data_IF_048245185815
#
_entry.id   IF_048245185815
#
_cell.length_a   1.000
_cell.length_b   1.000
_cell.length_c   1.000
_cell.angle_alpha   90.00
_cell.angle_beta   90.00
_cell.angle_gamma   90.00
#
_symmetry.space_group_name_H-M   'P 1'
#
loop_
_entity.id
_entity.type
_entity.pdbx_description
1 polymer ?
#
# COMPACT_ATOMS: atom_id res chain seq x y z
N UNK A 1 13.45 4.91 -14.71
CA UNK A 1 12.22 3.64 -15.06
C UNK A 1 11.60 3.97 -13.73
N UNK A 2 10.31 3.76 -14.41
CA UNK A 2 9.51 3.79 -13.19
C UNK A 2 9.37 2.25 -12.48
N UNK A 3 9.55 2.16 -11.58
CA UNK A 3 9.61 1.34 -10.19
C UNK A 3 8.74 1.25 -9.07
N UNK A 4 8.47 -0.21 -8.57
CA UNK A 4 6.88 0.14 -7.63
C UNK A 4 7.44 -0.95 -6.64
N UNK A 5 7.00 -1.07 -5.90
CA UNK A 5 7.10 -1.97 -4.53
C UNK A 5 5.48 -2.75 -4.76
N UNK A 6 5.42 -4.14 -4.35
CA UNK A 6 4.19 -4.58 -4.61
C UNK A 6 4.26 -5.58 -3.77
N UNK A 7 3.16 -5.70 -2.78
CA UNK A 7 2.35 -6.67 -1.85
C UNK A 7 1.03 -7.31 -2.18
N UNK A 8 0.89 -8.42 -2.05
CA UNK A 8 -0.35 -9.36 -2.27
C UNK A 8 -0.59 -10.11 -0.96
N UNK A 9 -1.70 -9.90 -0.94
CA UNK A 9 -1.82 -11.33 -0.20
C UNK A 9 -2.64 -12.52 -0.58
N UNK A 10 -2.87 -13.62 -0.64
CA UNK A 10 -3.80 -14.83 -1.58
C UNK A 10 -4.36 -15.07 -0.71
N UNK A 11 -5.70 -16.08 -1.74
CA UNK A 11 -6.75 -17.07 -0.98
C UNK A 11 -6.20 -17.96 -1.73
N UNK A 12 -6.32 -19.59 -1.70
CA UNK A 12 -6.82 -20.77 -2.17
C UNK A 12 -7.49 -20.91 -3.18
N UNK A 13 -7.36 -20.78 -4.40
CA UNK A 13 -8.11 -21.23 -5.14
C UNK A 13 -8.20 -22.61 -6.18
N UNK A 14 -9.08 -22.79 -6.94
CA UNK A 14 -8.92 -24.45 -7.84
C UNK A 14 -7.80 -24.72 -7.90
N UNK A 15 -7.64 -26.05 -7.81
CA UNK A 15 -6.26 -27.04 -7.99
C UNK A 15 -5.26 -26.52 -7.27
N UNK A 16 -5.04 -25.39 -6.13
CA UNK A 16 -4.15 -25.38 -4.85
C UNK A 16 -3.52 -24.43 -5.49
N UNK A 17 -3.88 -23.39 -6.60
CA UNK A 17 -3.56 -22.07 -7.08
C UNK A 17 -4.14 -20.67 -6.17
N UNK A 18 -2.82 -20.01 -5.89
CA UNK A 18 -2.91 -19.20 -5.12
C UNK A 18 -3.65 -18.27 -6.14
N UNK A 19 -4.50 -17.21 -5.51
CA UNK A 19 -5.19 -16.02 -6.09
C UNK A 19 -5.26 -15.17 -5.76
N UNK A 20 -4.87 -13.87 -5.81
CA UNK A 20 -4.91 -12.77 -5.20
C UNK A 20 -6.07 -12.35 -4.57
N UNK A 21 -6.34 -12.12 -3.52
CA UNK A 21 -6.61 -11.43 -2.45
C UNK A 21 -7.18 -9.66 -2.69
N UNK A 22 -5.77 -9.22 -1.49
CA UNK A 22 -5.38 -8.05 -1.71
C UNK A 22 -4.63 -7.98 -2.35
N UNK A 23 -4.27 -6.55 -2.99
CA UNK A 23 -2.90 -5.78 -3.26
C UNK A 23 -2.30 -4.89 -3.44
N UNK A 24 -1.36 -4.41 -3.14
CA UNK A 24 -0.79 -3.12 -2.66
C UNK A 24 0.53 -3.07 -3.89
N UNK A 25 0.37 -1.83 -4.15
CA UNK A 25 1.48 -1.12 -5.20
C UNK A 25 2.05 0.01 -4.52
N UNK A 26 3.19 0.45 -4.13
CA UNK A 26 3.50 2.23 -4.31
C UNK A 26 4.77 2.31 -5.55
N UNK A 27 4.34 3.37 -5.51
CA UNK A 27 6.00 3.63 -6.28
C UNK A 27 6.83 4.22 -5.95
N UNK A 28 7.99 4.10 -6.18
CA UNK A 28 9.26 4.45 -5.57
C UNK A 28 9.40 5.68 -5.48
N UNK A 29 9.15 6.49 -6.84
CA UNK A 29 9.36 7.69 -6.87
C UNK A 29 8.61 8.94 -6.08
N UNK A 30 7.77 8.64 -6.71
CA UNK A 30 6.21 9.44 -6.39
C UNK A 30 5.91 9.32 -4.50
N UNK A 31 5.91 7.79 -4.16
CA UNK A 31 5.36 7.55 -3.23
C UNK A 31 3.73 6.90 -3.10
N UNK A 32 3.36 7.28 -4.54
CA UNK A 32 2.24 7.16 -4.82
C UNK A 32 1.95 5.56 -4.22
N UNK A 33 0.45 5.09 -3.56
CA UNK A 33 -0.01 3.73 -3.41
C UNK A 33 -0.83 3.70 -3.85
N UNK A 34 -0.96 2.61 -4.28
CA UNK A 34 -2.64 1.62 -4.75
C UNK A 34 -2.96 0.64 -4.27
N UNK A 35 -4.24 0.67 -4.10
CA UNK A 35 -4.59 -0.86 -3.03
C UNK A 35 -5.91 -1.27 -3.44
N UNK A 36 -5.83 -2.86 -3.23
CA UNK A 36 -7.32 -3.58 -4.30
C UNK A 36 -7.31 -4.51 -3.26
N UNK A 37 -8.75 -4.87 -2.85
CA UNK A 37 -9.48 -5.91 -3.01
C UNK A 37 -10.27 -6.94 -3.16
N UNK A 38 -10.04 -8.05 -3.75
CA UNK A 38 -10.33 -8.59 -4.81
C UNK A 38 -11.62 -9.07 -4.09
N UNK A 39 -13.16 -9.40 -5.18
CA UNK A 39 -13.91 -10.25 -4.74
C UNK A 39 -14.01 -11.56 -5.38
N UNK A 40 -14.17 -12.52 -5.21
CA UNK A 40 -14.02 -13.96 -5.47
C UNK A 40 -15.42 -14.75 -5.78
N UNK A 41 -16.52 -14.11 -5.57
CA UNK A 41 -17.69 -14.37 -5.83
C UNK A 41 -18.09 -15.09 -6.83
N UNK A 42 -17.33 -15.68 -7.83
CA UNK A 42 -17.56 -16.64 -9.05
C UNK A 42 -16.35 -17.32 -9.00
N UNK A 43 -15.40 -17.13 -8.44
CA UNK A 43 -14.61 -18.09 -8.39
C UNK A 43 -14.74 -19.78 -7.78
N UNK A 44 -14.84 -20.75 -8.39
CA UNK A 44 -14.80 -21.80 -8.00
C UNK A 44 -14.03 -22.57 -7.31
N UNK A 45 -14.70 -23.38 -6.24
CA UNK A 45 -14.15 -24.06 -5.06
C UNK A 45 -14.52 -24.97 -4.68
N UNK A 46 -13.62 -25.84 -4.29
CA UNK A 46 -13.14 -27.17 -3.41
C UNK A 46 -13.91 -27.49 -2.43
N UNK A 47 -13.93 -28.15 -1.72
CA UNK A 47 -14.24 -28.28 -0.58
C UNK A 47 -12.70 -28.20 0.35
N UNK A 48 -12.16 -28.60 0.23
CA UNK A 48 -10.77 -27.90 0.65
C UNK A 48 -10.34 -26.90 0.33
N UNK A 49 -10.39 -26.19 -0.53
CA UNK A 49 -9.90 -24.51 -0.76
C UNK A 49 -10.72 -23.53 -0.06
N UNK A 50 -12.25 -24.46 0.77
CA UNK A 50 -13.08 -23.52 1.32
C UNK A 50 -12.69 -23.78 2.73
N UNK A 51 -12.52 -24.86 2.84
CA UNK A 51 -11.38 -25.25 4.76
C UNK A 51 -10.07 -24.19 4.90
N UNK A 52 -9.23 -23.92 3.76
CA UNK A 52 -8.33 -23.46 3.98
C UNK A 52 -8.53 -22.27 3.86
N UNK A 53 -9.33 -21.43 3.08
CA UNK A 53 -9.74 -19.97 2.65
C UNK A 53 -10.72 -19.85 4.09
N UNK A 54 -11.10 -20.31 4.88
CA UNK A 54 -11.98 -20.07 6.26
C UNK A 54 -10.93 -20.08 7.28
N UNK A 55 -9.81 -20.69 7.02
CA UNK A 55 -8.84 -20.61 8.24
C UNK A 55 -7.96 -19.11 8.04
N UNK A 56 -7.22 -19.02 6.47
CA UNK A 56 -6.78 -17.84 6.23
C UNK A 56 -7.77 -16.32 6.51
N UNK A 57 -9.06 -16.75 6.48
CA UNK A 57 -9.90 -15.24 6.93
C UNK A 57 -9.79 -15.18 8.24
N UNK A 58 -9.92 -16.63 9.06
CA UNK A 58 -9.94 -16.41 10.53
C UNK A 58 -8.88 -15.88 11.51
N UNK A 59 -7.60 -16.26 10.50
CA UNK A 59 -6.12 -16.24 11.39
C UNK A 59 -5.42 -15.95 10.95
N UNK A 60 -5.51 -15.19 9.85
CA UNK A 60 -4.35 -14.56 8.59
C UNK A 60 -4.85 -12.90 8.28
N UNK A 61 -5.74 -13.03 7.32
CA UNK A 61 -5.95 -12.05 6.14
C UNK A 61 -7.69 -10.94 7.10
N UNK A 62 -8.20 -11.80 7.66
CA UNK A 62 -9.51 -11.19 7.62
C UNK A 62 -10.32 -11.16 6.83
N UNK A 63 -10.21 -10.97 5.81
CA UNK A 63 -11.24 -10.57 4.39
C UNK A 63 -11.97 -12.45 4.20
N UNK A 64 -13.14 -11.99 3.96
CA UNK A 64 -14.04 -12.58 3.62
C UNK A 64 -13.79 -12.84 2.06
N UNK A 65 -14.08 -13.90 1.48
CA UNK A 65 -14.09 -13.98 0.13
C UNK A 65 -15.45 -13.21 -0.64
N UNK A 66 -16.46 -13.13 -0.23
CA UNK A 66 -17.02 -11.71 -0.89
C UNK A 66 -16.75 -10.49 -0.57
N UNK A 67 -16.42 -10.37 0.22
CA UNK A 67 -15.55 -8.84 0.41
C UNK A 67 -14.57 -8.31 -0.37
N UNK A 68 -14.57 -6.88 -1.01
CA UNK A 68 -13.45 -6.34 -1.75
C UNK A 68 -13.96 -5.51 -2.54
N UNK A 69 -13.55 -4.04 -3.03
CA UNK A 69 -13.45 -3.20 -4.13
C UNK A 69 -14.08 -3.49 -5.49
N UNK A 70 -13.02 -4.51 -5.75
CA UNK A 70 -13.06 -4.79 -7.35
C UNK A 70 -13.37 -6.03 -7.69
N UNK A 71 -13.76 -6.75 -8.64
CA UNK A 71 -14.20 -8.02 -9.26
C UNK A 71 -12.94 -8.66 -9.56
N UNK A 72 -12.60 -10.23 -9.05
CA UNK A 72 -11.24 -10.61 -9.39
C UNK A 72 -10.73 -10.77 -10.90
N UNK A 73 -12.23 -11.17 -10.94
CA UNK A 73 -12.05 -10.88 -13.16
C UNK A 73 -11.47 -9.78 -13.69
N UNK A 74 -11.15 -8.97 -13.27
CA UNK A 74 -10.17 -7.67 -13.54
C UNK A 74 -9.10 -7.19 -13.38
N UNK A 75 -8.22 -8.36 -12.25
CA UNK A 75 -7.39 -8.12 -12.12
C UNK A 75 -5.99 -8.39 -13.47
N UNK A 76 -6.33 -8.70 -14.47
CA UNK A 76 -5.90 -8.76 -15.21
C UNK A 76 -5.78 -7.61 -15.65
N UNK A 77 -6.66 -6.67 -15.83
CA UNK A 77 -6.76 -5.43 -16.77
C UNK A 77 -5.57 -4.29 -16.00
N UNK A 78 -6.14 -4.83 -14.29
CA UNK A 78 -5.14 -3.93 -13.66
C UNK A 78 -4.13 -3.98 -13.49
N UNK A 79 -3.46 -5.29 -13.53
CA UNK A 79 -2.12 -5.50 -13.87
C UNK A 79 -1.60 -5.19 -14.82
N UNK A 80 -2.26 -5.52 -15.69
CA UNK A 80 -1.29 -4.91 -17.39
C UNK A 80 -1.45 -3.01 -17.48
N UNK A 81 -2.50 -2.85 -16.99
CA UNK A 81 -2.58 -0.55 -16.95
C UNK A 81 -1.61 -0.53 -15.79
N UNK A 82 -0.75 -1.26 -14.81
CA UNK A 82 0.41 -0.49 -14.20
C UNK A 82 1.69 -0.46 -15.20
N UNK A 83 1.89 0.46 -15.35
CA UNK A 83 3.19 0.83 -16.05
C UNK A 83 4.37 0.84 -15.53
N UNK A 84 4.94 0.01 -15.29
CA UNK A 84 6.67 0.18 -14.51
C UNK A 84 6.80 -0.82 -15.04
N UNK A 85 8.40 -0.39 -15.24
CA UNK A 85 9.18 -1.01 -16.19
C UNK A 85 10.00 -2.14 -15.32
N UNK A 86 9.92 -1.78 -13.81
CA UNK A 86 10.65 -2.92 -12.48
C UNK A 86 9.23 -2.98 -11.14
N UNK A 87 9.37 -4.21 -11.34
CA UNK A 87 8.53 -4.70 -9.38
C UNK A 87 9.21 -5.12 -8.88
N UNK A 88 9.41 -3.85 -7.48
CA UNK A 88 9.89 -5.57 -6.54
C UNK A 88 8.61 -6.24 -6.09
N UNK A 89 9.14 -7.36 -5.39
CA UNK A 89 8.01 -8.13 -4.19
C UNK A 89 9.06 -8.70 -3.33
N UNK A 90 8.31 -9.18 -2.80
CA UNK A 90 9.37 -10.10 -1.10
C UNK A 90 8.67 -11.56 -1.26
N UNK A 91 9.66 -12.18 -1.91
CA UNK A 91 9.68 -13.81 -2.05
C UNK A 91 9.30 -14.30 -3.14
N UNK A 92 9.92 -15.44 -3.78
CA UNK A 92 10.07 -16.13 -4.89
C UNK A 92 8.22 -16.53 -5.38
N UNK A 93 7.42 -16.90 -4.07
CA UNK A 93 6.00 -17.47 -4.58
C UNK A 93 5.34 -15.93 -5.07
N UNK A 94 5.40 -15.17 -4.70
CA UNK A 94 4.92 -13.73 -5.46
C UNK A 94 5.70 -13.19 -6.53
N UNK A 95 6.78 -13.64 -6.93
CA UNK A 95 7.51 -12.99 -8.23
C UNK A 95 6.86 -13.99 -9.18
N UNK A 96 6.74 -15.20 -8.91
CA UNK A 96 6.01 -16.08 -9.59
C UNK A 96 4.52 -15.95 -10.01
N UNK A 97 3.61 -15.61 -9.18
CA UNK A 97 2.24 -15.36 -9.06
C UNK A 97 2.42 -14.34 -10.13
N UNK A 98 2.80 -12.85 -9.76
CA UNK A 98 3.01 -11.11 -10.54
C UNK A 98 3.30 -12.12 -11.88
N UNK A 99 4.25 -12.59 -12.26
CA UNK A 99 5.17 -12.86 -13.67
C UNK A 99 3.98 -13.73 -14.50
N UNK A 100 3.27 -14.53 -13.70
CA UNK A 100 1.94 -15.08 -14.35
C UNK A 100 1.27 -14.11 -15.02
N UNK A 101 0.51 -12.60 -15.00
CA UNK A 101 -0.25 -11.42 -15.18
C UNK A 101 0.48 -11.14 -15.70
N UNK A 102 1.85 -10.82 -15.83
CA UNK A 102 2.50 -9.18 -16.52
C UNK A 102 4.16 -10.16 -16.94
N UNK A 103 4.29 -11.18 -17.79
CA UNK A 103 5.53 -11.83 -17.83
C UNK A 103 6.47 -10.72 -18.44
N UNK A 104 6.30 -9.93 -18.82
CA UNK A 104 6.69 -8.53 -19.82
C UNK A 104 7.65 -7.96 -18.97
N UNK A 105 7.01 -7.81 -17.49
CA UNK A 105 7.78 -6.21 -16.81
C UNK A 105 8.92 -7.32 -15.67
N UNK A 106 10.11 -6.61 -15.48
CA UNK A 106 11.51 -7.35 -14.35
C UNK A 106 10.75 -7.33 -13.39
N UNK A 107 10.43 -8.43 -12.55
CA UNK A 107 9.97 -8.77 -11.42
C UNK A 107 11.14 -8.84 -10.64
N UNK A 108 11.77 -8.32 -9.57
CA UNK A 108 12.98 -8.60 -9.02
C UNK A 108 12.75 -9.13 -7.06
N UNK A 109 12.57 -10.12 -6.78
CA UNK A 109 12.50 -10.69 -5.30
C UNK A 109 13.61 -9.72 -4.26
N UNK A 110 13.16 -8.92 -3.58
CA UNK A 110 14.07 -8.24 -2.78
C UNK A 110 14.86 -9.02 -1.59
N UNK A 111 14.24 -10.53 -1.39
CA UNK A 111 14.49 -11.59 -0.23
C UNK A 111 16.26 -12.22 -1.33
N UNK A 112 15.97 -12.90 -2.30
CA UNK A 112 17.30 -13.47 -3.25
C UNK A 112 17.78 -12.36 -3.69
N UNK A 113 17.32 -11.14 -4.48
CA UNK A 113 18.13 -10.76 -5.25
C UNK A 113 18.98 -9.56 -4.48
N UNK A 114 18.45 -8.89 -3.32
CA UNK A 114 19.14 -7.71 -3.18
C UNK A 114 19.06 -7.65 -1.64
N UNK A 115 19.26 -9.39 -1.01
CA UNK A 115 19.38 -9.50 0.53
C UNK A 115 18.65 -8.63 1.53
N UNK A 116 17.61 -8.47 0.94
CA UNK A 116 16.54 -7.56 1.88
C UNK A 116 16.01 -7.96 3.34
N UNK A 117 16.76 -7.46 4.12
CA UNK A 117 16.73 -8.43 5.93
C UNK A 117 15.20 -7.98 5.68
N UNK A 118 14.97 -9.16 7.01
CA UNK A 118 13.33 -9.29 7.55
C UNK A 118 13.04 -8.13 8.05
N UNK A 119 11.53 -7.49 8.40
CA UNK A 119 11.58 -6.59 9.19
C UNK A 119 11.93 -6.72 10.85
N UNK A 120 11.89 -7.74 11.16
CA UNK A 120 12.19 -7.74 12.55
C UNK A 120 13.95 -7.71 12.57
N UNK A 121 14.67 -7.49 11.74
CA UNK A 121 16.51 -7.45 11.57
C UNK A 121 16.76 -6.35 11.19
N UNK A 122 15.71 -5.66 10.50
CA UNK A 122 15.56 -4.28 9.78
C UNK A 122 15.95 -3.14 11.60
N UNK A 123 14.72 -3.91 12.62
CA UNK A 123 14.69 -2.99 13.62
C UNK A 123 15.97 -3.18 14.25
N UNK A 124 16.31 -4.31 14.70
CA UNK A 124 17.95 -5.17 14.91
C UNK A 124 18.98 -4.19 14.36
N UNK A 125 18.95 -3.83 12.94
CA UNK A 125 20.44 -3.69 12.76
C UNK A 125 20.44 -1.69 12.46
N UNK A 126 19.08 -1.34 13.06
CA UNK A 126 19.20 0.11 13.42
C UNK A 126 19.88 0.72 14.64
N UNK A 127 19.16 -0.45 15.38
CA UNK A 127 19.98 -0.01 16.88
C UNK A 127 21.44 -0.07 17.11
N UNK A 128 22.12 -0.77 15.60
CA UNK A 128 23.33 -1.05 15.86
C UNK A 128 24.26 -0.36 15.13
N UNK A 129 23.49 0.59 13.80
CA UNK A 129 24.42 1.98 13.10
C UNK A 129 23.99 3.03 14.52
N UNK A 130 23.54 3.32 15.35
CA UNK A 130 23.17 4.83 16.24
C UNK A 130 24.37 4.09 17.20
N UNK A 131 25.31 2.90 17.19
CA UNK A 131 26.32 2.78 18.30
C UNK A 131 27.32 3.46 17.32
N UNK A 132 27.52 3.12 16.14
CA UNK A 132 29.03 3.47 15.26
C UNK A 132 29.06 4.63 14.39
N UNK A 133 28.14 5.35 14.44
CA UNK A 133 27.88 7.08 13.48
C UNK A 133 29.78 7.74 14.17
N UNK A 134 30.15 7.10 15.46
CA UNK A 134 31.28 7.95 15.80
C UNK A 134 32.78 7.16 14.86
N UNK A 135 32.97 6.52 14.22
CA UNK A 135 34.62 6.66 13.68
C UNK A 135 34.40 6.26 12.33
N UNK A 136 35.20 7.29 11.59
CA UNK A 136 34.86 7.61 10.08
C UNK A 136 36.19 6.43 9.63
N UNK A 137 36.56 6.14 8.44
CA UNK A 137 37.41 6.10 7.39
C UNK A 137 36.95 5.57 5.61
N UNK A 138 37.96 5.93 4.86
CA UNK A 138 38.00 5.35 3.49
C UNK A 138 37.20 5.26 2.20
N UNK A 139 37.85 6.11 0.89
CA UNK A 139 37.41 6.00 -0.12
C UNK A 139 36.63 4.92 -0.23
N UNK A 140 36.79 3.53 -0.37
CA UNK A 140 36.00 2.21 -1.32
C UNK A 140 35.02 1.95 -0.18
N UNK A 141 34.55 3.00 1.19
CA UNK A 141 33.74 2.97 2.03
C UNK A 141 32.82 3.83 1.27
N UNK A 142 32.69 5.07 0.51
CA UNK A 142 32.18 6.15 -0.32
C UNK A 142 31.22 5.04 -1.15
N UNK A 143 31.27 3.96 -1.94
CA UNK A 143 30.53 3.43 -2.44
C UNK A 143 29.71 2.18 -2.08
N UNK A 144 30.42 1.83 -0.38
CA UNK A 144 29.25 0.97 0.65
C UNK A 144 28.45 1.97 1.37
N UNK A 145 28.74 3.16 1.44
CA UNK A 145 28.12 4.19 2.29
C UNK A 145 27.09 4.58 1.44
N UNK A 146 27.40 5.09 -0.13
CA UNK A 146 26.21 5.57 -1.14
C UNK A 146 25.01 4.41 -1.10
N UNK A 147 25.51 2.99 -1.52
CA UNK A 147 24.90 1.76 -1.14
C UNK A 147 24.00 1.89 0.02
N UNK A 148 24.76 2.05 0.74
CA UNK A 148 24.23 2.09 2.35
C UNK A 148 23.46 3.30 2.58
N UNK A 149 23.57 4.29 2.12
CA UNK A 149 23.20 5.66 2.28
C UNK A 149 21.56 5.08 1.22
N UNK A 150 21.62 4.81 0.43
CA UNK A 150 20.52 4.26 -0.85
C UNK A 150 19.50 3.10 0.27
N UNK A 151 20.19 2.13 0.52
CA UNK A 151 19.62 1.36 1.49
C UNK A 151 18.43 2.28 2.56
N UNK A 152 19.38 2.94 3.83
CA UNK A 152 18.88 3.74 4.48
C UNK A 152 17.68 4.59 4.22
N UNK A 153 17.74 5.27 3.25
CA UNK A 153 16.72 6.09 2.11
C UNK A 153 15.51 5.35 1.67
N UNK A 154 15.75 4.24 1.41
CA UNK A 154 14.77 3.26 1.11
C UNK A 154 14.45 2.67 2.22
N UNK A 155 15.34 2.28 3.28
CA UNK A 155 14.53 2.20 4.79
C UNK A 155 13.60 2.91 5.34
N UNK A 156 14.22 4.49 5.24
CA UNK A 156 13.74 5.40 6.13
C UNK A 156 12.26 6.06 4.94
N UNK A 157 12.16 5.90 3.77
CA UNK A 157 11.17 5.35 3.44
C UNK A 157 10.07 4.68 3.32
N UNK A 158 10.67 3.17 3.81
CA UNK A 158 9.68 2.06 4.18
C UNK A 158 9.05 1.99 5.37
N UNK A 159 10.52 2.94 6.27
CA UNK A 159 9.67 3.15 7.72
C UNK A 159 8.71 4.18 8.04
N UNK A 160 8.66 5.10 7.18
CA UNK A 160 7.80 6.33 6.82
C UNK A 160 6.60 5.92 6.25
N UNK A 161 6.79 4.77 5.36
CA UNK A 161 5.71 3.87 4.57
C UNK A 161 5.20 2.90 5.53
N UNK A 162 5.95 2.02 6.65
CA UNK A 162 5.16 1.13 7.21
C UNK A 162 4.40 1.72 8.63
N UNK A 163 4.70 3.18 9.15
CA UNK A 163 4.02 4.05 9.82
C UNK A 163 2.41 4.77 9.03
N UNK A 164 2.30 4.39 7.89
CA UNK A 164 1.27 4.81 6.79
C UNK A 164 0.01 3.22 6.61
N UNK A 165 -0.85 3.32 6.70
CA UNK A 165 -1.85 2.32 6.74
C UNK A 165 -2.81 3.26 5.39
N UNK A 166 -2.60 1.88 4.62
CA UNK A 166 -3.83 2.53 3.23
C UNK A 166 -5.07 1.63 3.65
N UNK A 167 -5.95 2.75 3.25
CA UNK A 167 -7.80 1.58 3.50
C UNK A 167 -8.37 2.40 2.87
N UNK A 168 -9.51 1.66 2.44
CA UNK A 168 -10.50 2.15 1.42
C UNK A 168 -10.85 3.03 2.60
N UNK A 169 -12.32 3.95 1.75
CA UNK A 169 -12.71 4.92 2.77
C UNK A 169 -13.90 4.02 3.09
N UNK A 170 -14.36 2.78 2.65
CA UNK A 170 -15.07 2.05 3.40
C UNK A 170 -14.89 1.65 4.52
N UNK A 171 -13.56 1.11 5.06
CA UNK A 171 -12.50 0.89 5.60
C UNK A 171 -12.72 2.08 7.37
N UNK A 172 -12.92 3.32 7.17
CA UNK A 172 -13.08 4.18 8.10
C UNK A 172 -14.06 4.14 9.18
N UNK A 173 -13.48 4.57 9.87
CA UNK A 173 -14.82 4.13 11.15
C UNK A 173 -15.62 5.29 10.92
N UNK A 174 -17.01 4.93 10.58
CA UNK A 174 -18.43 5.57 11.18
C UNK A 174 -18.30 6.49 12.33
N UNK A 175 -19.07 7.78 12.12
CA UNK A 175 -19.02 9.10 12.97
C UNK A 175 -17.75 9.66 13.80
N UNK A 176 -16.10 8.92 13.11
CA UNK A 176 -15.00 9.34 13.26
C UNK A 176 -14.50 10.40 12.82
N UNK A 177 -13.68 11.52 13.21
CA UNK A 177 -13.26 12.74 12.86
C UNK A 177 -12.18 12.56 12.60
N UNK A 178 -11.33 12.41 10.90
CA UNK A 178 -10.12 12.44 10.61
C UNK A 178 -9.36 14.00 10.24
N UNK A 179 -8.06 14.01 11.08
CA UNK A 179 -7.58 15.98 10.77
C UNK A 179 -7.08 14.90 9.51
N UNK A 180 -6.99 16.05 8.45
CA UNK A 180 -7.01 15.75 6.97
C UNK A 180 -4.91 16.68 7.16
N UNK A 181 -4.40 15.87 6.92
CA UNK A 181 -2.61 16.60 6.52
C UNK A 181 -2.78 16.98 5.24
N UNK A 182 -2.73 15.97 4.30
CA UNK A 182 -2.26 16.58 2.96
C UNK A 182 -3.72 15.95 1.76
N UNK A 183 -4.33 16.67 1.19
CA UNK A 183 -5.09 16.13 0.21
C UNK A 183 -4.16 16.38 -1.59
N UNK A 184 -4.08 15.51 -2.41
CA UNK A 184 -3.46 15.96 -3.58
C UNK A 184 -4.18 15.01 -5.03
N UNK A 185 -4.73 16.31 -5.72
CA UNK A 185 -4.94 15.54 -7.34
C UNK A 185 -4.13 15.11 -7.89
N UNK A 186 -4.36 13.75 -7.95
CA UNK A 186 -3.53 13.23 -8.91
C UNK A 186 -4.38 12.53 -10.27
N UNK A 187 -3.50 12.61 -11.49
CA UNK A 187 -3.68 12.17 -12.40
C UNK A 187 -3.32 11.00 -12.26
N UNK A 188 -4.10 9.79 -12.41
CA UNK A 188 -3.98 8.37 -12.65
C UNK A 188 -4.20 7.31 -13.86
N UNK A 189 -3.88 6.27 -14.19
CA UNK A 189 -3.96 5.58 -15.61
C UNK A 189 -5.62 5.53 -15.88
N UNK A 190 -6.47 5.63 -14.44
CA UNK A 190 -7.88 5.67 -14.89
C UNK A 190 -8.61 6.69 -14.70
N UNK A 191 -7.84 7.90 -14.56
CA UNK A 191 -8.28 9.37 -14.41
C UNK A 191 -8.14 9.93 -12.99
N UNK A 192 -9.02 11.01 -13.55
CA UNK A 192 -8.19 11.71 -12.02
C UNK A 192 -9.09 11.38 -10.60
N UNK A 193 -8.72 11.08 -9.57
CA UNK A 193 -8.38 11.21 -8.55
C UNK A 193 -8.06 11.96 -7.33
N UNK A 194 -8.46 11.57 -6.16
CA UNK A 194 -7.88 12.23 -5.42
C UNK A 194 -6.98 12.01 -4.32
N UNK A 195 -6.30 11.76 -4.00
CA UNK A 195 -5.23 10.99 -2.80
C UNK A 195 -5.57 12.26 -1.38
N UNK A 196 -5.98 11.59 -0.25
CA UNK A 196 -5.83 12.21 1.09
C UNK A 196 -5.44 11.52 2.27
N UNK A 197 -4.59 12.16 2.87
CA UNK A 197 -3.47 11.51 3.86
C UNK A 197 -3.78 12.18 5.17
N UNK A 198 -4.39 11.14 5.97
CA UNK A 198 -5.44 11.67 7.51
C UNK A 198 -4.61 11.31 8.37
N UNK A 199 -4.67 12.07 9.85
CA UNK A 199 -4.33 11.98 10.88
C UNK A 199 -5.23 10.58 11.55
N UNK A 200 -4.34 9.06 11.74
CA UNK A 200 -5.16 8.07 12.95
C UNK A 200 -5.28 8.74 14.07
N UNK A 201 -6.45 9.12 14.42
CA UNK A 201 -6.92 9.71 15.93
C UNK A 201 -7.45 8.54 17.09
N UNK A 202 -7.41 7.57 16.45
CA UNK A 202 -7.51 6.00 17.12
C UNK A 202 -6.40 5.41 17.45
N UNK A 203 -5.60 5.24 16.59
CA UNK A 203 -4.15 3.94 16.84
C UNK A 203 -3.09 4.90 16.64
N UNK A 204 -2.89 6.40 16.24
CA UNK A 204 -2.16 7.04 15.59
C UNK A 204 -1.22 6.75 14.62
N UNK A 205 -0.48 7.46 13.90
CA UNK A 205 -0.28 7.48 12.49
C UNK A 205 -0.74 8.41 11.63
N UNK A 206 -0.48 7.55 10.38
CA UNK A 206 -2.08 8.34 9.06
C UNK A 206 -1.92 7.45 8.17
N UNK A 207 -3.29 7.36 7.87
CA UNK A 207 -3.80 6.89 7.09
C UNK A 207 -4.16 7.79 5.31
N UNK A 208 -3.78 6.64 4.90
CA UNK A 208 -3.85 7.31 3.19
C UNK A 208 -5.26 6.43 2.61
N UNK A 209 -6.17 7.77 1.92
CA UNK A 209 -7.40 7.13 1.76
C UNK A 209 -7.49 7.86 0.03
N UNK A 210 -8.27 7.09 -0.67
CA UNK A 210 -8.64 7.65 -2.01
C UNK A 210 -9.79 8.01 -2.08
N UNK A 211 -10.22 9.75 -2.00
CA UNK A 211 -11.36 10.15 -1.94
C UNK A 211 -11.96 10.17 -3.66
N UNK A 212 -13.99 9.93 -3.55
CA UNK A 212 -14.62 9.08 -4.45
C UNK A 212 -14.18 10.82 -5.70
N UNK A 213 -14.48 11.09 -6.46
CA UNK A 213 -13.96 11.98 -7.70
C UNK A 213 -14.42 13.27 -7.44
N UNK A 214 -15.98 13.36 -6.80
CA UNK A 214 -16.69 14.79 -6.12
C UNK A 214 -16.29 15.49 -5.21
N UNK A 215 -14.83 15.13 -4.67
CA UNK A 215 -14.48 15.66 -3.52
C UNK A 215 -13.13 16.04 -3.45
N UNK A 216 -13.30 17.59 -3.37
CA UNK A 216 -11.97 18.31 -3.50
C UNK A 216 -11.68 19.57 -2.66
N UNK A 217 -10.92 19.38 -1.87
CA UNK A 217 -10.97 21.15 -1.29
C UNK A 217 -9.59 21.39 -2.02
N UNK A 218 -8.95 22.88 -2.41
CA UNK A 218 -8.57 23.09 -3.10
C UNK A 218 -6.36 23.41 -2.03
N UNK A 219 -5.73 22.84 -2.28
CA UNK A 219 -4.71 22.65 -1.96
C UNK A 219 -3.80 23.94 -1.08
N UNK A 220 -4.32 25.51 -1.70
CA UNK A 220 -4.19 26.56 -1.00
C UNK A 220 -4.70 26.34 0.35
N UNK A 221 -5.88 25.99 0.83
CA UNK A 221 -6.68 26.14 1.91
C UNK A 221 -5.63 25.02 2.80
N UNK A 222 -5.28 23.89 2.53
CA UNK A 222 -5.03 22.62 3.43
C UNK A 222 -3.60 23.00 3.70
N UNK A 223 -2.59 24.59 2.81
CA UNK A 223 -1.23 24.75 3.01
C UNK A 223 -1.50 25.72 3.92
N UNK A 224 -2.74 26.72 3.95
CA UNK A 224 -3.29 27.56 5.35
C UNK A 224 -3.16 27.07 6.78
N UNK A 225 -4.19 25.68 6.15
CA UNK A 225 -4.33 24.47 7.56
C UNK A 225 -3.10 24.61 7.86
N UNK A 226 -1.62 23.79 7.51
CA UNK A 226 -0.16 23.54 7.80
C UNK A 226 0.31 24.56 8.49
N UNK A 227 -0.22 26.03 8.37
CA UNK A 227 0.64 27.00 8.85
C UNK A 227 -0.11 27.43 10.31
N UNK A 228 -1.28 26.68 10.52
CA UNK A 228 -2.11 27.32 11.65
C UNK A 228 -2.97 28.13 11.53
N UNK A 229 -3.62 29.39 10.81
CA UNK A 229 -4.30 29.91 10.68
C UNK A 229 -5.63 29.47 10.33
N UNK A 230 -5.63 28.24 10.48
CA UNK A 230 -7.42 28.49 10.46
C UNK A 230 -7.98 27.10 10.75
N UNK A 231 -8.96 26.58 11.39
CA UNK A 231 -9.44 25.71 12.35
C UNK A 231 -9.33 24.40 11.19
N UNK A 232 -9.06 22.93 12.20
CA UNK A 232 -8.95 22.27 11.19
C UNK A 232 -9.96 21.58 10.37
N UNK A 233 -9.48 21.22 9.14
CA UNK A 233 -10.37 20.50 8.56
C UNK A 233 -10.40 19.13 9.02
N UNK A 234 -11.85 19.00 9.14
CA UNK A 234 -11.79 17.19 9.75
C UNK A 234 -12.55 16.30 8.35
N UNK A 235 -12.37 15.13 8.15
CA UNK A 235 -12.79 14.56 7.72
C UNK A 235 -13.58 13.69 8.49
N UNK A 236 -15.15 13.41 8.01
CA UNK A 236 -16.32 12.68 8.98
C UNK A 236 -16.71 11.70 8.02
N UNK A 237 -16.48 10.07 8.03
CA UNK A 237 -17.24 9.27 7.21
C UNK A 237 -18.41 9.51 7.77
N UNK A 238 -19.76 9.13 7.08
CA UNK A 238 -20.79 8.61 7.35
C UNK A 238 -21.58 7.42 6.91
N UNK A 239 -20.43 6.78 6.51
CA UNK A 239 -20.93 5.69 5.81
C UNK A 239 -21.33 5.44 3.91
N UNK A 240 -21.81 4.45 3.43
CA UNK A 240 -22.15 4.27 2.31
C UNK A 240 -23.42 3.91 1.81
N UNK A 241 -24.45 4.56 1.62
CA UNK A 241 -25.36 4.79 1.08
C UNK A 241 -25.90 4.83 -0.47
N UNK A 242 -26.51 3.81 -0.76
CA UNK A 242 -26.62 3.21 -2.13
C UNK A 242 -25.67 3.53 -3.40
N UNK A 243 -24.45 2.97 -3.00
CA UNK A 243 -23.34 2.84 -3.63
C UNK A 243 -22.72 4.16 -3.42
N UNK A 244 -23.04 5.28 -3.01
CA UNK A 244 -22.18 6.32 -2.65
C UNK A 244 -21.80 6.75 -1.21
N UNK A 245 -20.65 7.41 -1.15
CA UNK A 245 -20.03 7.21 0.01
C UNK A 245 -20.61 8.62 0.82
N UNK A 246 -21.04 8.78 2.04
CA UNK A 246 -21.33 9.94 2.44
C UNK A 246 -20.19 10.27 3.14
N UNK A 247 -19.70 11.70 3.15
CA UNK A 247 -18.18 12.23 3.66
C UNK A 247 -18.91 14.07 3.91
N UNK A 248 -18.50 14.38 5.31
CA UNK A 248 -18.25 15.82 5.47
C UNK A 248 -17.73 16.43 6.20
N UNK A 249 -16.89 17.27 5.91
CA UNK A 249 -16.17 18.61 6.10
C UNK A 249 -16.86 18.74 7.47
N UNK A 250 -15.73 19.01 8.52
CA UNK A 250 -16.12 20.02 9.97
C UNK A 250 -14.70 20.73 10.12
#
# INVERSE_FOLDING_TARGET
>A
MASAILDIQCIMGPNFKYLIKEMSIVDVHSRASQHWIFKHTQTPHTAKSKAVNIWLFRNYHQLSMDCGDVQYSEIDRILKSLHFECIYVKGEEKRQIILDFIPQVHVIDMDADLDCPRLNQLYQQLDYVNINNNNNYNKNNVNRVKNFIQKMNLLKSLKEQSEVRNLSIDDLVVDVSYPIKSMKRLETAFGMAVSCTLEDSVMGGTINVFLPKSVNVASEEVTSYNLGEVPPINLIFKGKNKNKFVIKFE
#
